data_IF_661174017647
#
_entry.id   IF_661174017647
#
_cell.length_a   1.000
_cell.length_b   1.000
_cell.length_c   1.000
_cell.angle_alpha   90.00
_cell.angle_beta   90.00
_cell.angle_gamma   90.00
#
_symmetry.space_group_name_H-M   'P 1'
#
loop_
_entity.id
_entity.type
_entity.pdbx_description
1 polymer ?
#
# COMPACT_ATOMS: atom_id res chain seq x y z
N UNK A 1 9.29 -18.36 -8.94
CA UNK A 1 9.70 -18.33 -8.15
C UNK A 1 10.42 -16.66 -8.18
N UNK A 2 10.97 -16.06 -7.15
CA UNK A 2 10.96 -14.35 -7.33
C UNK A 2 12.85 -14.22 -6.98
N UNK A 3 13.63 -13.00 -7.53
CA UNK A 3 14.58 -13.01 -6.58
C UNK A 3 14.58 -11.98 -6.07
N UNK A 4 15.67 -11.28 -5.41
CA UNK A 4 16.27 -10.15 -4.14
C UNK A 4 16.37 -9.02 -5.20
N UNK A 5 15.65 -8.37 -4.99
CA UNK A 5 16.77 -6.55 -5.75
C UNK A 5 16.42 -5.66 -4.53
N UNK A 6 17.65 -4.58 -4.49
CA UNK A 6 18.04 -3.23 -4.21
C UNK A 6 18.34 -2.02 -5.37
N UNK A 7 17.85 -1.09 -4.68
CA UNK A 7 17.43 0.01 -5.32
C UNK A 7 17.94 0.75 -4.43
N UNK A 8 19.70 1.70 -4.60
CA UNK A 8 20.39 2.80 -3.94
C UNK A 8 19.61 3.71 -3.78
N UNK A 9 19.57 4.31 -2.34
CA UNK A 9 19.07 5.61 -2.38
C UNK A 9 19.79 6.52 -1.33
N UNK A 10 19.61 7.75 -1.06
CA UNK A 10 20.58 8.27 -0.25
C UNK A 10 20.91 8.22 1.06
N UNK A 11 20.05 7.28 1.71
CA UNK A 11 20.31 6.82 3.22
C UNK A 11 20.18 5.43 2.84
N UNK A 12 20.41 4.45 1.99
CA UNK A 12 20.76 3.55 1.84
C UNK A 12 20.18 2.21 0.72
N UNK A 13 19.60 1.51 1.05
CA UNK A 13 19.05 0.85 -0.24
C UNK A 13 17.35 0.62 0.08
N UNK A 14 16.31 0.71 -0.82
CA UNK A 14 15.06 0.07 -0.95
C UNK A 14 15.31 -1.13 -1.32
N UNK A 15 14.64 -2.43 -0.84
CA UNK A 15 14.19 -4.03 -0.89
C UNK A 15 13.31 -4.39 -1.54
N UNK A 16 13.47 -5.06 -2.35
CA UNK A 16 11.96 -5.71 -3.50
C UNK A 16 12.15 -7.08 -3.45
N UNK A 17 11.20 -8.00 -4.05
CA UNK A 17 11.56 -8.92 -4.43
C UNK A 17 10.63 -8.87 -5.97
N UNK A 18 11.03 -9.66 -7.31
CA UNK A 18 10.89 -9.32 -8.20
C UNK A 18 10.41 -10.83 -8.87
N UNK A 19 9.52 -10.97 -9.35
CA UNK A 19 8.63 -12.07 -10.34
C UNK A 19 8.84 -11.70 -11.54
N UNK A 20 9.07 -12.75 -12.21
CA UNK A 20 8.44 -12.91 -13.68
C UNK A 20 9.82 -12.01 -14.74
N UNK A 21 9.77 -12.43 -16.44
CA UNK A 21 10.49 -11.72 -17.02
C UNK A 21 10.96 -10.49 -16.52
N UNK A 22 12.30 -9.95 -16.88
CA UNK A 22 12.52 -8.44 -16.75
C UNK A 22 12.39 -7.92 -17.61
N UNK A 23 11.63 -7.94 -18.96
CA UNK A 23 11.29 -7.49 -19.94
C UNK A 23 9.48 -7.54 -20.07
N UNK A 24 9.14 -8.55 -19.13
CA UNK A 24 7.46 -8.30 -19.18
C UNK A 24 7.13 -7.34 -19.18
N UNK A 25 4.99 -7.23 -19.09
CA UNK A 25 4.69 -5.52 -18.52
C UNK A 25 5.02 -5.30 -17.12
N UNK A 26 5.43 -3.80 -16.97
CA UNK A 26 5.99 -3.96 -15.38
C UNK A 26 4.48 -3.84 -14.86
N UNK A 27 4.30 -4.06 -13.71
CA UNK A 27 3.69 -3.73 -12.32
C UNK A 27 4.73 -3.72 -10.66
N UNK A 28 4.29 -2.33 -10.44
CA UNK A 28 5.05 -2.05 -9.52
C UNK A 28 3.95 -2.33 -7.96
N UNK A 29 4.39 -2.93 -7.05
CA UNK A 29 3.22 -3.68 -5.78
C UNK A 29 3.98 -2.64 -4.68
N UNK A 30 2.72 -2.41 -3.91
CA UNK A 30 2.67 -1.80 -2.42
C UNK A 30 2.50 -2.32 -1.60
N UNK A 31 2.63 -2.45 -0.44
CA UNK A 31 2.65 -2.99 1.01
C UNK A 31 1.88 -2.03 1.51
N UNK A 32 1.16 -1.99 2.45
CA UNK A 32 0.34 -1.34 3.87
C UNK A 32 1.18 -0.95 4.96
N UNK A 33 0.74 -0.12 5.52
CA UNK A 33 1.47 0.28 6.91
C UNK A 33 1.79 -0.99 7.61
N UNK A 34 3.27 -0.85 8.10
CA UNK A 34 4.03 -1.60 8.80
C UNK A 34 3.92 -3.05 8.21
N UNK A 35 3.68 -3.26 7.19
CA UNK A 35 3.86 -4.93 5.99
C UNK A 35 4.97 -4.98 5.71
N UNK A 36 5.32 -5.26 4.86
CA UNK A 36 6.49 -5.68 3.58
C UNK A 36 6.04 -6.57 2.00
N UNK A 37 6.80 -6.88 1.69
CA UNK A 37 6.58 -6.83 0.30
C UNK A 37 6.53 -8.55 0.10
N UNK A 38 6.43 -9.55 1.28
CA UNK A 38 5.37 -10.79 1.62
C UNK A 38 3.57 -10.63 1.38
N UNK A 39 3.54 -9.62 1.22
CA UNK A 39 2.08 -9.29 1.10
C UNK A 39 1.50 -10.07 0.14
N UNK A 40 2.48 -9.78 -1.17
CA UNK A 40 2.07 -10.33 -2.38
C UNK A 40 2.49 -11.92 -2.77
N UNK A 41 3.45 -12.41 -1.56
CA UNK A 41 3.85 -13.65 -2.12
C UNK A 41 2.55 -14.95 -2.73
N UNK A 42 1.33 -14.56 -2.46
CA UNK A 42 0.16 -15.79 -2.39
C UNK A 42 -0.42 -15.22 -3.52
N UNK A 43 -0.40 -14.23 -3.94
CA UNK A 43 -1.40 -13.53 -5.22
C UNK A 43 -0.17 -13.83 -6.07
N UNK A 44 1.11 -13.20 -6.40
CA UNK A 44 1.65 -12.62 -7.38
C UNK A 44 1.66 -14.00 -8.49
N UNK A 45 2.29 -15.41 -7.84
CA UNK A 45 1.90 -16.67 -8.72
C UNK A 45 0.75 -17.03 -9.15
N UNK A 46 -0.13 -16.19 -8.72
CA UNK A 46 -1.40 -16.41 -9.71
C UNK A 46 -2.06 -15.76 -10.88
N UNK A 47 -1.17 -14.78 -10.73
CA UNK A 47 -1.41 -13.53 -11.71
C UNK A 47 -0.66 -13.76 -12.97
N UNK A 48 -0.96 -13.35 -14.17
CA UNK A 48 -0.32 -13.55 -15.59
C UNK A 48 1.24 -13.81 -15.01
N UNK A 49 2.16 -15.00 -16.19
CA UNK A 49 3.13 -14.43 -15.94
C UNK A 49 4.36 -14.36 -17.38
N UNK A 50 3.81 -13.62 -18.10
CA UNK A 50 3.68 -12.32 -18.83
C UNK A 50 4.64 -11.00 -18.58
N UNK A 51 3.85 -11.07 -17.36
CA UNK A 51 4.19 -9.99 -16.72
C UNK A 51 5.44 -9.61 -15.73
N UNK A 52 6.36 -8.38 -15.22
CA UNK A 52 6.93 -8.32 -14.48
C UNK A 52 6.74 -7.52 -13.09
N UNK A 53 6.99 -8.26 -11.69
CA UNK A 53 5.96 -7.43 -11.01
C UNK A 53 7.12 -7.82 -9.81
N UNK A 54 6.84 -6.11 -9.38
CA UNK A 54 8.54 -5.93 -8.72
C UNK A 54 7.69 -5.10 -7.27
N UNK A 55 7.74 -6.13 -6.34
CA UNK A 55 6.93 -5.43 -5.02
C UNK A 55 8.42 -5.19 -3.73
N UNK A 56 7.90 -4.19 -3.37
CA UNK A 56 9.03 -3.41 -2.86
C UNK A 56 8.73 -3.12 -1.61
N UNK A 57 9.93 -2.59 -0.47
CA UNK A 57 9.24 -2.70 0.79
C UNK A 57 9.43 -1.34 1.04
N UNK A 58 9.13 -0.40 1.39
CA UNK A 58 9.24 1.11 1.68
C UNK A 58 10.29 1.47 3.02
N UNK A 59 11.19 2.74 3.33
CA UNK A 59 12.00 2.88 4.07
C UNK A 59 10.91 2.40 5.38
N UNK A 60 11.88 1.74 6.54
CA UNK A 60 11.62 1.47 8.04
C UNK A 60 10.60 0.15 7.81
N UNK A 61 10.41 -0.42 6.37
CA UNK A 61 9.71 -1.61 6.77
C UNK A 61 10.45 -2.79 6.12
N UNK A 62 10.13 -3.96 6.25
CA UNK A 62 11.07 -5.43 5.92
C UNK A 62 12.33 -5.27 5.58
N UNK A 63 13.18 -5.20 4.74
CA UNK A 63 14.17 -5.57 4.28
C UNK A 63 14.91 -3.70 3.67
N UNK A 64 14.17 -2.96 3.92
CA UNK A 64 14.79 -1.58 3.45
C UNK A 64 15.47 -0.70 4.31
N UNK A 65 16.04 -0.21 3.98
CA UNK A 65 16.89 0.87 5.09
C UNK A 65 16.19 1.81 5.68
N UNK A 66 16.43 1.60 6.81
CA UNK A 66 15.17 2.72 7.90
C UNK A 66 15.84 4.60 7.32
N UNK A 67 14.95 5.12 7.64
CA UNK A 67 15.43 7.07 7.09
C UNK A 67 16.32 7.32 8.35
N UNK A 68 17.15 8.66 8.08
CA UNK A 68 18.28 9.02 8.57
C UNK A 68 17.25 9.55 10.53
N UNK A 69 18.34 9.44 11.14
CA UNK A 69 18.20 9.71 12.63
C UNK A 69 17.32 11.42 12.66
N UNK A 70 16.12 11.33 13.31
CA UNK A 70 15.74 12.47 13.58
C UNK A 70 14.68 13.00 11.69
N UNK A 71 14.26 11.95 11.39
CA UNK A 71 13.33 12.03 10.25
C UNK A 71 11.99 11.07 10.98
N UNK A 72 11.06 12.31 10.34
CA UNK A 72 9.63 11.45 10.34
C UNK A 72 9.67 11.17 9.26
N UNK A 73 8.31 9.71 8.93
CA UNK A 73 8.29 9.22 8.05
C UNK A 73 6.95 9.71 7.63
N UNK A 74 7.14 10.68 6.32
CA UNK A 74 5.78 11.45 6.32
C UNK A 74 5.26 10.28 4.73
N UNK A 75 3.89 10.62 4.49
CA UNK A 75 3.21 9.95 3.34
C UNK A 75 4.12 9.61 2.06
N UNK A 76 4.19 11.33 1.81
CA UNK A 76 4.97 12.00 0.62
C UNK A 76 6.51 11.11 0.50
N UNK A 77 7.13 10.75 1.86
CA UNK A 77 8.29 10.43 0.98
C UNK A 77 7.89 8.88 0.85
N UNK A 78 7.18 7.57 0.83
CA UNK A 78 6.40 6.85 0.48
C UNK A 78 6.28 7.25 -0.94
N UNK A 79 5.75 8.28 -1.38
CA UNK A 79 5.35 8.57 -2.74
C UNK A 79 6.64 8.70 -3.58
N UNK A 80 7.63 9.53 -2.79
CA UNK A 80 9.31 9.54 -3.54
C UNK A 80 9.48 8.62 -3.65
N UNK A 81 9.65 7.57 -3.02
CA UNK A 81 10.26 6.01 -3.17
C UNK A 81 9.67 5.17 -4.28
N UNK A 82 8.56 5.77 -4.58
CA UNK A 82 7.93 5.07 -6.16
C UNK A 82 8.28 5.58 -7.19
N UNK A 83 9.04 6.88 -7.14
CA UNK A 83 9.55 7.60 -7.86
C UNK A 83 10.65 7.17 -8.47
N UNK A 84 11.59 7.01 -7.20
CA UNK A 84 13.11 6.50 -7.06
C UNK A 84 12.92 5.28 -8.02
N UNK A 85 12.32 4.24 -7.29
CA UNK A 85 12.43 2.77 -7.75
C UNK A 85 11.92 2.58 -9.18
N UNK A 86 11.36 3.39 -9.57
CA UNK A 86 10.48 3.44 -11.56
C UNK A 86 11.65 4.44 -12.01
N UNK A 87 12.76 5.44 -11.15
CA UNK A 87 13.55 5.82 -12.43
C UNK A 87 14.90 4.92 -12.33
N UNK A 88 15.16 3.85 -11.30
CA UNK A 88 16.20 2.96 -11.08
C UNK A 88 15.89 1.94 -11.87
N UNK A 89 14.74 1.34 -12.03
CA UNK A 89 14.00 0.66 -12.99
C UNK A 89 14.13 0.94 -14.78
N UNK A 90 14.20 1.93 -14.77
CA UNK A 90 13.83 3.46 -15.96
C UNK A 90 12.51 2.58 -16.67
N UNK A 91 11.44 2.78 -15.96
CA UNK A 91 10.33 2.51 -16.30
C UNK A 91 9.56 4.04 -16.68
N UNK A 92 9.28 3.96 -17.58
CA UNK A 92 8.20 5.10 -18.28
C UNK A 92 7.00 5.10 -17.81
N UNK A 93 6.33 4.03 -18.65
CA UNK A 93 5.15 3.96 -17.83
C UNK A 93 4.39 2.50 -17.04
N UNK A 94 3.78 2.32 -16.51
CA UNK A 94 3.66 0.99 -15.75
C UNK A 94 2.60 0.70 -15.21
N UNK A 95 1.98 -0.76 -14.75
CA UNK A 95 1.06 -0.39 -13.38
C UNK A 95 1.34 -0.65 -11.65
N UNK A 96 0.77 0.10 -10.88
CA UNK A 96 0.18 -0.07 -9.66
C UNK A 96 -0.45 -0.79 -9.45
N UNK A 97 0.11 -1.64 -8.16
CA UNK A 97 -0.61 -2.40 -7.74
C UNK A 97 -0.65 -1.89 -5.99
N UNK A 98 -1.21 -1.36 -5.08
CA UNK A 98 -1.28 -1.04 -3.58
C UNK A 98 -2.41 -1.85 -3.11
N UNK A 99 -1.95 -2.34 -1.86
CA UNK A 99 -2.54 -2.86 -0.52
C UNK A 99 -2.97 -1.28 0.20
N UNK A 100 -4.15 -0.90 1.02
CA UNK A 100 -4.30 -0.61 1.90
C UNK A 100 -3.39 0.91 1.65
N UNK A 101 -2.97 1.18 2.91
CA UNK A 101 -1.68 2.74 3.03
C UNK A 101 -0.96 2.79 1.27
N UNK A 102 -0.54 1.16 0.70
CA UNK A 102 -0.18 1.15 -0.47
C UNK A 102 -0.88 1.61 -1.64
N UNK A 103 -2.20 1.07 -1.68
CA UNK A 103 -3.35 1.95 -2.36
C UNK A 103 -3.19 3.63 -2.23
N UNK A 104 -3.39 4.09 -0.83
CA UNK A 104 -3.42 5.66 -0.93
C UNK A 104 -1.79 6.26 -1.62
N UNK A 105 -0.68 5.50 -1.54
CA UNK A 105 0.55 5.71 -2.22
C UNK A 105 0.29 5.66 -3.86
N UNK A 106 0.01 4.40 -4.06
CA UNK A 106 -0.23 4.46 -5.71
C UNK A 106 -1.54 5.79 -6.17
N UNK A 107 -2.40 5.63 -5.57
CA UNK A 107 -3.40 6.42 -5.64
C UNK A 107 -2.95 8.52 -6.34
N UNK A 108 -1.84 9.03 -5.06
CA UNK A 108 -1.47 9.64 -5.28
C UNK A 108 -0.46 9.95 -6.32
N UNK A 109 0.28 9.17 -6.70
CA UNK A 109 1.84 8.99 -7.51
C UNK A 109 1.35 9.20 -8.50
N UNK A 110 -0.45 8.44 -9.16
CA UNK A 110 -1.08 8.46 -10.29
C UNK A 110 -1.83 9.89 -10.32
N UNK A 111 -2.02 10.47 -9.33
CA UNK A 111 -2.29 12.16 -9.37
C UNK A 111 -1.48 12.80 -10.01
N UNK A 112 -0.05 12.36 -9.34
CA UNK A 112 1.14 13.81 -9.59
C UNK A 112 1.74 13.23 -10.65
N UNK A 113 2.11 11.96 -11.69
CA UNK A 113 2.57 11.37 -12.46
C UNK A 113 1.24 10.72 -13.46
N UNK A 114 0.16 11.40 -13.74
CA UNK A 114 -0.59 10.34 -14.43
C UNK A 114 -0.01 10.02 -15.69
N UNK A 115 0.73 10.45 -16.50
CA UNK A 115 1.72 10.08 -17.74
C UNK A 115 2.54 8.75 -17.38
N UNK A 116 3.02 8.24 -16.21
CA UNK A 116 3.46 7.32 -15.36
C UNK A 116 2.64 5.86 -15.47
N UNK A 117 1.52 6.34 -15.41
CA UNK A 117 0.75 5.19 -14.60
C UNK A 117 -0.29 4.83 -15.94
N UNK A 118 0.04 3.48 -16.48
CA UNK A 118 -0.86 2.29 -17.45
C UNK A 118 -2.09 2.40 -16.85
N UNK A 119 -2.03 1.27 -15.61
CA UNK A 119 -3.46 0.67 -14.75
C UNK A 119 -3.18 0.81 -13.53
N UNK A 120 -4.44 1.37 -12.95
CA UNK A 120 -4.12 1.37 -11.31
C UNK A 120 -4.78 0.06 -10.53
N UNK A 121 -4.26 -0.06 -9.77
CA UNK A 121 -5.32 -1.41 -8.93
C UNK A 121 -5.10 -1.54 -7.82
N UNK A 122 -6.28 -1.06 -6.93
CA UNK A 122 -6.26 -0.57 -5.54
C UNK A 122 -7.03 -1.88 -4.56
N UNK A 123 -5.97 -2.27 -3.97
CA UNK A 123 -6.82 -3.41 -2.84
C UNK A 123 -7.04 -2.92 -1.63
N UNK A 124 -8.34 -3.05 -0.84
CA UNK A 124 -8.79 -2.27 0.19
C UNK A 124 -8.32 -0.57 0.62
N UNK A 125 -8.84 0.26 -0.49
CA UNK A 125 -8.16 1.27 -0.56
C UNK A 125 -8.75 2.00 -1.97
N UNK A 126 -9.37 3.83 -1.65
CA UNK A 126 -9.83 4.20 -2.53
C UNK A 126 -8.67 5.17 -3.53
N UNK A 127 -7.51 5.03 -3.05
CA UNK A 127 -6.24 5.70 -3.69
C UNK A 127 -6.16 6.87 -2.87
N UNK A 128 -6.95 7.27 -1.63
CA UNK A 128 -6.65 8.79 -1.09
C UNK A 128 -6.93 8.43 0.44
N UNK A 129 -6.74 9.39 1.26
CA UNK A 129 -7.20 9.60 2.81
C UNK A 129 -8.20 10.44 2.88
N UNK A 130 -9.56 10.58 3.25
CA UNK A 130 -10.18 11.61 3.49
C UNK A 130 -9.45 12.50 4.95
N UNK A 131 -9.30 13.40 5.01
CA UNK A 131 -8.90 14.40 6.09
C UNK A 131 -10.13 14.47 7.23
N UNK A 132 -9.79 14.47 8.00
CA UNK A 132 -10.77 14.79 9.21
C UNK A 132 -12.06 15.83 8.84
N UNK A 133 -13.06 16.06 9.56
CA UNK A 133 -13.94 17.02 9.03
C UNK A 133 -13.66 17.64 10.03
N UNK A 134 -13.42 17.30 11.57
CA UNK A 134 -13.13 18.71 12.40
C UNK A 134 -11.53 19.32 12.51
N UNK A 135 -11.40 20.18 12.36
CA UNK A 135 -9.45 20.82 12.21
C UNK A 135 -8.94 20.53 14.01
N UNK A 136 -9.64 20.74 14.62
CA UNK A 136 -9.09 20.49 16.05
C UNK A 136 -8.68 18.93 15.94
N UNK A 137 -9.18 17.91 15.24
CA UNK A 137 -8.64 16.18 15.00
C UNK A 137 -7.71 16.43 14.24
N UNK A 138 -7.37 17.06 13.29
CA UNK A 138 -6.67 17.51 12.26
C UNK A 138 -4.92 17.42 13.24
N UNK A 139 -5.33 19.27 13.74
CA UNK A 139 -4.27 19.68 14.83
C UNK A 139 -3.80 18.78 15.85
N UNK A 140 -5.03 18.28 16.20
CA UNK A 140 -3.89 16.99 17.60
C UNK A 140 -3.40 15.91 16.69
N UNK A 141 -3.96 15.00 15.40
CA UNK A 141 -3.10 14.01 15.27
C UNK A 141 -1.63 14.60 14.36
N UNK A 142 -1.36 16.04 14.12
CA UNK A 142 -0.21 16.09 13.93
C UNK A 142 0.96 17.04 14.66
N UNK A 143 0.37 17.00 15.95
CA UNK A 143 0.76 17.25 17.29
C UNK A 143 1.00 15.83 17.55
N UNK A 144 0.58 14.76 18.08
CA UNK A 144 0.53 13.47 17.82
C UNK A 144 1.70 12.86 17.41
N UNK A 145 2.18 13.35 16.22
CA UNK A 145 3.21 12.61 15.17
C UNK A 145 4.57 13.05 16.03
N UNK A 146 4.30 14.77 15.92
CA UNK A 146 5.77 15.39 16.44
C UNK A 146 6.05 14.78 17.90
N UNK A 147 5.32 14.30 19.11
CA UNK A 147 5.33 14.07 19.97
C UNK A 147 5.90 12.75 20.11
N UNK A 148 5.33 11.56 19.30
CA UNK A 148 5.81 10.17 19.59
C UNK A 148 7.30 10.51 19.13
N UNK A 149 7.18 11.05 18.06
CA UNK A 149 8.93 11.14 17.56
C UNK A 149 9.72 11.30 18.71
N UNK A 150 9.73 12.95 19.04
CA UNK A 150 10.61 12.90 20.49
C UNK A 150 10.60 12.11 21.34
N UNK A 151 9.13 11.18 21.68
CA UNK A 151 9.54 10.47 22.91
C UNK A 151 10.18 9.12 22.71
N UNK A 152 9.94 8.67 20.91
CA UNK A 152 11.05 7.39 20.90
C UNK A 152 12.47 7.94 21.10
N UNK A 153 12.99 9.41 20.40
CA UNK A 153 14.33 9.51 20.21
C UNK A 153 14.75 9.87 21.63
N UNK A 154 13.37 10.11 22.82
CA UNK A 154 14.12 10.30 24.09
C UNK A 154 14.55 8.96 25.09
N UNK A 155 13.53 7.95 24.44
CA UNK A 155 14.00 6.54 25.26
C UNK A 155 14.66 5.76 24.94
N UNK A 156 15.44 5.79 23.70
CA UNK A 156 16.75 5.14 23.20
C UNK A 156 16.33 3.11 23.39
N UNK A 157 15.17 2.85 23.82
CA UNK A 157 15.48 1.40 24.19
C UNK A 157 15.85 0.65 22.97
N UNK A 158 16.77 -0.65 23.12
CA UNK A 158 17.15 -1.99 22.52
C UNK A 158 16.30 -2.30 21.98
N UNK A 159 16.04 -2.84 20.84
CA UNK A 159 15.34 -3.57 20.23
C UNK A 159 15.06 -5.17 20.86
N UNK A 160 13.28 -4.95 21.15
CA UNK A 160 12.94 -6.07 21.77
C UNK A 160 12.94 -7.36 20.94
N UNK A 161 13.06 -8.47 21.52
CA UNK A 161 13.76 -9.40 21.09
C UNK A 161 12.33 -10.70 21.69
N UNK A 162 12.00 -11.59 20.82
CA UNK A 162 10.68 -11.76 20.65
C UNK A 162 10.92 -13.61 20.55
N UNK A 163 10.18 -14.98 20.89
CA UNK A 163 10.27 -16.43 20.45
C UNK A 163 9.39 -16.01 19.07
N UNK A 164 9.61 -16.53 18.15
CA UNK A 164 9.14 -16.94 17.14
C UNK A 164 7.77 -16.62 17.33
N UNK A 165 6.71 -17.35 18.11
CA UNK A 165 5.50 -17.36 18.83
C UNK A 165 5.03 -16.54 19.15
N UNK A 166 5.47 -15.86 20.15
CA UNK A 166 5.13 -14.45 20.75
C UNK A 166 5.21 -13.52 19.72
N UNK A 167 6.21 -13.41 18.31
CA UNK A 167 6.85 -12.59 17.64
C UNK A 167 4.94 -12.42 16.51
N UNK A 168 4.93 -13.77 16.45
CA UNK A 168 3.75 -14.08 15.30
C UNK A 168 2.35 -14.01 16.41
N UNK A 169 2.04 -13.59 17.45
CA UNK A 169 1.17 -13.76 18.18
C UNK A 169 0.80 -12.36 18.42
N UNK A 170 1.80 -11.81 18.70
CA UNK A 170 1.64 -10.11 18.71
C UNK A 170 1.09 -9.56 17.62
N UNK A 171 1.82 -10.11 16.62
CA UNK A 171 1.36 -9.31 14.70
C UNK A 171 0.25 -9.64 14.84
N UNK A 172 -0.75 -11.03 14.95
CA UNK A 172 -1.95 -11.25 15.02
C UNK A 172 -2.84 -10.55 16.34
N UNK A 173 -2.36 -10.03 16.99
CA UNK A 173 -3.46 -9.63 18.22
C UNK A 173 -3.59 -7.58 17.61
N UNK A 174 -2.39 -7.16 17.18
CA UNK A 174 -2.34 -6.08 16.44
C UNK A 174 -2.77 -6.35 15.29
N UNK A 175 -3.34 -7.10 13.90
CA UNK A 175 -4.18 -6.96 13.04
C UNK A 175 -4.87 -8.25 13.09
N UNK A 176 -6.17 -8.37 13.55
CA UNK A 176 -7.13 -8.94 13.32
C UNK A 176 -8.08 -9.62 12.11
N UNK A 177 -7.51 -8.84 11.42
CA UNK A 177 -7.99 -9.12 9.33
C UNK A 177 -6.47 -10.06 9.30
N UNK A 178 -5.72 -10.68 9.88
CA UNK A 178 -4.51 -11.51 9.49
C UNK A 178 -5.24 -13.29 9.95
N UNK A 179 -4.60 -13.80 8.90
CA UNK A 179 -4.79 -15.45 9.53
C UNK A 179 -3.47 -15.82 10.05
N UNK A 180 -3.30 -16.59 10.78
CA UNK A 180 -2.14 -17.22 11.65
C UNK A 180 -1.00 -17.56 10.43
N UNK A 181 -1.33 -17.99 9.29
CA UNK A 181 -0.73 -18.31 8.03
C UNK A 181 0.09 -17.06 7.10
N UNK A 182 -1.01 -15.80 6.78
CA UNK A 182 -0.56 -14.99 6.67
C UNK A 182 0.68 -13.78 7.18
N UNK A 183 0.22 -14.13 8.50
CA UNK A 183 0.81 -13.48 10.01
C UNK A 183 2.48 -14.12 9.47
N UNK A 184 2.47 -14.88 9.65
CA UNK A 184 3.69 -15.73 9.50
C UNK A 184 4.38 -15.81 8.26
N UNK A 185 3.84 -15.33 6.70
CA UNK A 185 4.16 -14.84 5.50
C UNK A 185 4.84 -13.86 6.23
N UNK A 186 4.06 -12.68 6.56
CA UNK A 186 4.30 -11.34 6.47
C UNK A 186 5.45 -11.11 7.91
N UNK A 187 5.62 -12.11 8.59
CA UNK A 187 6.96 -12.21 9.79
C UNK A 187 8.02 -12.41 9.19
N UNK A 188 8.38 -13.42 8.07
CA UNK A 188 9.67 -13.71 7.09
C UNK A 188 9.84 -12.93 6.63
N UNK A 189 9.66 -11.63 6.37
CA UNK A 189 10.53 -10.86 6.50
C UNK A 189 10.31 -9.36 6.53
N UNK A 190 9.55 -9.71 7.99
CA UNK A 190 9.18 -8.47 9.03
C UNK A 190 9.78 -8.47 10.55
N UNK A 191 10.68 -9.94 9.81
CA UNK A 191 11.36 -9.89 11.24
C UNK A 191 13.22 -10.58 10.80
N UNK A 192 14.10 -10.22 11.53
CA UNK A 192 15.22 -10.63 11.82
C UNK A 192 15.62 -12.02 12.68
N UNK A 193 16.22 -12.72 12.66
CA UNK A 193 16.32 -14.02 13.18
C UNK A 193 17.86 -13.75 13.83
N UNK A 194 17.87 -13.87 15.28
CA UNK A 194 19.06 -13.65 16.29
C UNK A 194 19.20 -14.91 17.07
N UNK A 195 20.51 -14.77 17.66
CA UNK A 195 20.67 -15.58 18.62
C UNK A 195 19.45 -16.34 19.82
N UNK A 196 19.12 -15.02 20.11
CA UNK A 196 18.13 -15.01 21.04
C UNK A 196 16.25 -15.01 20.84
N UNK A 197 16.24 -15.04 19.57
CA UNK A 197 15.17 -14.68 19.33
C UNK A 197 14.81 -13.43 17.58
N UNK A 198 13.54 -13.55 17.86
CA UNK A 198 13.10 -12.74 16.68
C UNK A 198 13.37 -10.93 16.83
N UNK A 199 13.61 -10.37 15.87
CA UNK A 199 13.60 -8.83 16.07
C UNK A 199 12.55 -8.25 15.00
N UNK A 200 11.70 -7.48 15.30
CA UNK A 200 10.92 -7.02 14.13
C UNK A 200 12.10 -5.80 13.49
N UNK A 201 11.65 -5.53 12.29
CA UNK A 201 12.37 -5.03 11.40
C UNK A 201 12.35 -3.25 10.66
N UNK A 202 10.90 -3.27 11.27
CA UNK A 202 10.38 -2.04 11.42
C UNK A 202 11.00 -0.83 11.91
N UNK A 203 10.83 -0.14 11.46
CA UNK A 203 11.52 1.13 12.29
C UNK A 203 10.23 1.69 13.36
N UNK A 204 10.15 1.63 14.45
CA UNK A 204 9.51 2.33 15.73
C UNK A 204 8.63 3.70 14.85
N UNK A 205 9.54 4.55 14.09
CA UNK A 205 9.09 5.74 13.66
C UNK A 205 8.05 5.72 12.67
N UNK A 206 7.98 4.93 12.04
CA UNK A 206 7.38 4.53 10.95
C UNK A 206 5.80 4.08 11.86
N UNK A 207 5.72 3.71 13.22
CA UNK A 207 4.51 3.83 13.28
C UNK A 207 3.70 4.74 13.66
N UNK A 208 4.24 6.16 13.61
CA UNK A 208 3.59 7.06 13.48
C UNK A 208 3.16 7.86 12.46
N UNK A 209 1.75 7.45 12.22
CA UNK A 209 1.41 7.76 10.85
C UNK A 209 0.99 9.46 10.81
N UNK A 210 1.85 9.84 9.66
CA UNK A 210 1.68 11.26 9.04
C UNK A 210 1.21 11.08 7.93
N UNK A 211 -0.10 10.87 7.89
CA UNK A 211 -1.00 10.85 6.41
C UNK A 211 -1.12 12.05 6.05
N UNK A 212 -0.80 12.37 4.70
CA UNK A 212 -1.29 13.24 3.83
C UNK A 212 -2.71 12.86 3.60
N UNK A 213 -3.35 13.65 4.57
CA UNK A 213 -5.32 13.44 4.04
C UNK A 213 -5.69 14.55 3.24
N UNK A 214 -6.57 14.38 1.99
CA UNK A 214 -7.53 14.93 1.46
C UNK A 214 -8.77 15.81 2.03
N UNK A 215 -9.20 16.99 1.74
CA UNK A 215 -10.15 16.96 1.51
C UNK A 215 -11.31 16.50 0.73
N UNK A 216 -13.02 16.03 1.21
CA UNK A 216 -13.49 16.21 0.27
C UNK A 216 -13.75 16.86 -1.16
N UNK A 217 -13.58 18.27 -0.95
CA UNK A 217 -13.04 18.88 -2.25
C UNK A 217 -12.47 18.26 -3.50
N UNK A 218 -10.67 18.68 -2.58
CA UNK A 218 -9.71 17.67 -3.17
C UNK A 218 -9.98 16.40 -3.55
N UNK A 219 -10.78 15.51 -3.37
CA UNK A 219 -11.51 14.03 -3.64
C UNK A 219 -11.74 13.97 -4.72
N UNK A 220 -12.98 15.14 -4.64
CA UNK A 220 -14.34 15.14 -6.03
C UNK A 220 -12.93 15.79 -6.98
N UNK A 221 -12.13 16.37 -7.07
CA UNK A 221 -11.80 17.13 -7.69
C UNK A 221 -10.48 16.21 -8.62
N UNK A 222 -9.77 15.67 -7.70
CA UNK A 222 -9.00 14.09 -8.42
C UNK A 222 -9.85 12.93 -8.98
N UNK A 223 -11.26 12.56 -8.55
CA UNK A 223 -11.58 11.61 -9.26
C UNK A 223 -11.86 12.27 -10.57
N UNK A 224 -12.39 13.47 -10.45
CA UNK A 224 -13.14 14.02 -12.20
C UNK A 224 -11.81 14.55 -13.32
N UNK A 225 -10.48 13.95 -12.64
CA UNK A 225 -8.97 14.44 -13.18
C UNK A 225 -8.59 12.57 -13.68
N UNK A 226 -9.09 11.50 -13.34
CA UNK A 226 -9.24 9.91 -13.60
C UNK A 226 -9.13 10.01 -15.10
N UNK A 227 -8.14 9.81 -16.17
CA UNK A 227 -8.60 9.39 -17.26
C UNK A 227 -8.03 7.86 -17.33
N UNK A 228 -7.18 7.51 -16.38
CA UNK A 228 -6.71 6.15 -16.12
C UNK A 228 -7.68 4.61 -15.96
N UNK A 229 -7.11 3.25 -16.28
CA UNK A 229 -7.91 2.50 -15.45
C UNK A 229 -7.41 2.37 -14.48
N UNK A 230 -8.74 2.19 -13.40
CA UNK A 230 -8.54 2.21 -12.24
C UNK A 230 -9.59 0.69 -12.18
N UNK A 231 -8.89 -0.30 -11.61
CA UNK A 231 -9.34 -1.37 -10.27
C UNK A 231 -9.54 -1.00 -9.17
N UNK A 232 -10.73 -1.08 -8.23
CA UNK A 232 -10.89 -1.11 -6.81
C UNK A 232 -11.75 -2.45 -6.62
N UNK A 233 -11.02 -3.03 -5.59
CA UNK A 233 -11.32 -4.31 -4.74
C UNK A 233 -11.49 -4.21 -3.55
N UNK A 234 -12.92 -4.29 -3.05
CA UNK A 234 -12.99 -3.63 -1.48
C UNK A 234 -13.83 -5.12 -1.09
N UNK A 235 -13.37 -5.88 0.58
CA UNK A 235 -13.63 -6.77 1.00
C UNK A 235 -14.77 -6.51 1.52
N UNK A 236 -16.07 -7.46 1.95
CA UNK A 236 -16.92 -7.36 2.86
C UNK A 236 -16.90 -6.96 4.33
N UNK A 237 -15.89 -7.67 4.61
CA UNK A 237 -15.58 -7.92 6.23
C UNK A 237 -14.26 -6.97 6.63
N UNK A 238 -13.77 -5.86 5.37
CA UNK A 238 -12.29 -5.02 5.13
C UNK A 238 -13.05 -3.58 6.04
N UNK A 239 -11.69 -3.09 6.04
CA UNK A 239 -11.57 -2.08 6.90
C UNK A 239 -12.74 -0.89 6.10
N UNK A 240 -12.62 -0.87 4.75
CA UNK A 240 -13.55 -0.26 3.93
C UNK A 240 -14.57 -0.56 3.51
N UNK A 241 -15.33 -0.63 4.32
CA UNK A 241 -17.03 -0.80 4.12
C UNK A 241 -17.61 0.59 3.45
N UNK A 242 -18.37 -0.14 2.07
CA UNK A 242 -19.01 1.07 1.38
C UNK A 242 -20.45 1.85 2.28
N UNK A 243 -20.26 1.58 3.77
CA UNK A 243 -21.25 1.80 4.56
C UNK A 243 -20.69 3.16 5.00
N UNK A 244 -19.46 3.46 5.34
CA UNK A 244 -18.99 4.81 5.52
C UNK A 244 -18.69 6.03 4.50
N UNK A 245 -19.39 5.42 3.08
CA UNK A 245 -19.62 6.49 2.70
C UNK A 245 -21.09 6.78 2.81
N UNK A 246 -22.06 6.65 3.60
CA UNK A 246 -23.17 6.59 4.27
C UNK A 246 -23.96 7.92 3.65
N UNK A 247 -24.57 7.37 2.74
CA UNK A 247 -25.58 8.55 2.19
C UNK A 247 -26.67 9.53 2.82
N UNK A 248 -26.82 9.02 4.11
CA UNK A 248 -27.00 10.01 5.17
C UNK A 248 -26.29 11.38 5.62
N UNK A 249 -24.73 10.78 5.27
CA UNK A 249 -23.55 11.98 6.15
C UNK A 249 -23.56 13.22 4.44
N UNK A 250 -24.34 14.39 5.06
CA UNK A 250 -24.01 15.28 4.24
C UNK A 250 -22.08 15.91 3.79
N UNK A 251 -21.81 15.52 4.73
CA UNK A 251 -20.21 15.85 4.19
C UNK A 251 -19.43 14.85 3.08
N UNK A 252 -20.09 13.66 3.18
CA UNK A 252 -19.43 12.78 2.03
C UNK A 252 -20.11 12.49 0.55
N UNK A 253 -21.55 12.88 0.64
CA UNK A 253 -22.41 13.31 -0.02
C UNK A 253 -21.43 13.52 -1.82
N UNK A 254 -21.27 14.93 -1.70
CA UNK A 254 -20.44 14.92 -3.04
C UNK A 254 -19.68 13.71 -3.51
N UNK A 255 -18.27 13.56 -2.62
CA UNK A 255 -17.62 12.44 -2.96
C UNK A 255 -18.22 10.89 -3.54
N UNK A 256 -19.28 10.94 -2.88
CA UNK A 256 -20.22 9.35 -3.21
C UNK A 256 -20.97 9.94 -4.96
N UNK A 257 -20.97 10.89 -4.91
CA UNK A 257 -21.76 11.48 -6.43
C UNK A 257 -20.84 11.38 -7.46
N UNK A 258 -19.51 12.04 -7.20
CA UNK A 258 -18.28 11.98 -7.72
C UNK A 258 -17.92 10.27 -8.03
N UNK A 259 -17.84 9.81 -7.32
CA UNK A 259 -17.34 8.21 -7.73
C UNK A 259 -18.28 7.33 -8.80
N UNK A 260 -19.66 7.85 -8.57
CA UNK A 260 -20.69 7.31 -8.78
C UNK A 260 -20.94 7.98 -10.53
N UNK A 261 -20.67 8.87 -10.74
CA UNK A 261 -19.99 9.82 -11.98
C UNK A 261 -19.04 8.61 -12.89
N UNK A 262 -17.86 8.72 -11.79
CA UNK A 262 -16.68 8.25 -12.67
C UNK A 262 -16.34 6.64 -13.03
N UNK A 263 -17.52 5.62 -11.98
CA UNK A 263 -17.52 4.46 -11.93
C UNK A 263 -17.58 3.79 -12.93
N UNK A 264 -18.47 4.61 -13.50
CA UNK A 264 -18.75 3.56 -15.11
C UNK A 264 -17.85 3.79 -16.36
N UNK A 265 -17.34 4.72 -16.43
CA UNK A 265 -16.41 4.78 -16.99
C UNK A 265 -14.79 4.45 -17.31
N UNK A 266 -14.44 4.73 -16.02
CA UNK A 266 -12.60 4.46 -15.71
C UNK A 266 -12.49 4.00 -14.29
N UNK A 267 -13.55 3.70 -13.26
CA UNK A 267 -13.28 2.89 -12.84
C UNK A 267 -14.41 1.46 -12.57
N UNK A 268 -13.84 0.44 -12.14
CA UNK A 268 -14.04 -1.02 -11.83
C UNK A 268 -14.11 -1.30 -10.47
N UNK A 269 -15.85 -1.09 -9.76
CA UNK A 269 -15.05 -1.53 -8.28
C UNK A 269 -16.23 -2.80 -8.25
N UNK A 270 -14.98 -3.69 -7.19
CA UNK A 270 -15.28 -5.13 -7.09
C UNK A 270 -15.73 -5.18 -5.57
N UNK A 271 -16.73 -5.98 -4.80
CA UNK A 271 -16.73 -6.38 -3.50
C UNK A 271 -16.49 -7.69 -3.49
N UNK A 272 -15.97 -8.14 -2.78
CA UNK A 272 -15.44 -9.34 -2.76
C UNK A 272 -15.82 -10.05 -0.92
N UNK A 273 -16.00 -11.76 -1.23
CA UNK A 273 -15.99 -11.99 0.12
C UNK A 273 -14.94 -11.85 0.90
N UNK A 274 -14.36 -11.76 2.18
CA UNK A 274 -13.24 -11.86 3.22
C UNK A 274 -12.89 -10.38 3.69
N UNK A 275 -11.27 -10.45 4.01
CA UNK A 275 -10.99 -9.37 5.15
C UNK A 275 -10.57 -8.33 4.58
N UNK A 276 -10.05 -7.18 5.51
CA UNK A 276 -8.77 -6.34 5.30
C UNK A 276 -7.78 -7.08 4.21
N UNK A 277 -7.48 -8.19 4.57
CA UNK A 277 -5.77 -8.60 3.94
C UNK A 277 -6.28 -10.27 2.96
N UNK A 278 -7.57 -10.13 2.46
CA UNK A 278 -7.90 -11.00 1.38
C UNK A 278 -7.11 -11.82 0.50
N UNK A 279 -6.11 -10.44 -0.30
CA UNK A 279 -5.31 -10.99 -1.30
C UNK A 279 -3.88 -11.75 -0.64
N UNK A 280 -3.74 -11.64 0.16
CA UNK A 280 -2.95 -12.97 1.27
C UNK A 280 -3.71 -14.11 1.49
N UNK A 281 -5.03 -13.48 2.60
CA UNK A 281 -5.18 -14.78 3.00
C UNK A 281 -6.12 -15.73 2.47
N UNK A 282 -6.65 -15.01 1.35
CA UNK A 282 -6.83 -16.09 0.51
C UNK A 282 -7.46 -15.40 -0.98
N UNK A 283 -5.91 -15.35 -1.63
CA UNK A 283 -5.40 -14.91 -2.93
C UNK A 283 -6.38 -14.77 -4.03
N UNK A 284 -6.95 -16.46 -4.46
CA UNK A 284 -8.05 -16.96 -5.44
C UNK A 284 -9.42 -16.38 -5.44
N UNK A 285 -9.07 -15.45 -4.71
CA UNK A 285 -11.03 -14.36 -4.21
C UNK A 285 -10.65 -13.42 -5.19
N UNK A 286 -9.02 -12.83 -5.13
CA UNK A 286 -9.34 -11.61 -6.38
C UNK A 286 -8.21 -12.09 -7.25
N UNK A 287 -7.66 -13.24 -7.03
CA UNK A 287 -6.92 -13.61 -8.82
C UNK A 287 -6.65 -13.40 -9.85
N UNK A 288 -8.62 -13.61 -9.99
CA UNK A 288 -9.28 -14.13 -11.24
C UNK A 288 -9.61 -12.24 -11.65
N UNK A 289 -10.00 -11.31 -10.78
CA UNK A 289 -10.54 -10.34 -11.40
C UNK A 289 -9.34 -9.44 -11.97
N UNK A 290 -7.79 -9.22 -11.17
CA UNK A 290 -6.94 -8.63 -11.41
C UNK A 290 -6.10 -9.48 -12.38
N UNK A 291 -6.55 -10.76 -12.95
CA UNK A 291 -5.72 -11.17 -13.81
C UNK A 291 -6.47 -10.75 -15.45
N UNK A 292 -7.65 -10.72 -15.26
CA UNK A 292 -8.52 -9.67 -15.96
C UNK A 292 -8.10 -8.69 -16.60
N UNK A 293 -8.21 -8.00 -15.39
CA UNK A 293 -7.92 -6.56 -15.46
C UNK A 293 -6.58 -6.04 -16.26
N UNK A 294 -5.62 -7.03 -15.68
CA UNK A 294 -4.36 -6.57 -16.27
C UNK A 294 -4.32 -7.10 -17.75
N UNK A 295 -4.72 -8.23 -18.05
CA UNK A 295 -4.94 -8.31 -19.38
C UNK A 295 -5.89 -7.95 -20.64
N UNK A 296 -6.68 -7.10 -20.26
CA UNK A 296 -7.78 -6.36 -20.80
C UNK A 296 -6.68 -5.42 -21.94
N UNK A 297 -7.05 -5.66 -23.08
CA UNK A 297 -6.53 -4.59 -23.90
C UNK A 297 -7.56 -3.02 -23.87
N UNK A 298 -6.76 -2.50 -24.34
CA UNK A 298 -7.16 -0.65 -24.03
C UNK A 298 -8.08 -0.42 -25.57
N UNK A 299 -9.32 -0.63 -25.67
CA UNK A 299 -9.79 -0.47 -26.76
C UNK A 299 -9.90 1.05 -26.96
N UNK A 300 -9.36 2.12 -26.19
CA UNK A 300 -9.09 3.53 -26.76
C UNK A 300 -7.73 3.37 -27.86
N UNK A 301 -7.35 2.92 -28.13
CA UNK A 301 -6.25 2.67 -29.42
C UNK A 301 -6.43 2.23 -30.35
N UNK A 302 -8.06 2.07 -31.01
CA UNK A 302 -8.03 1.91 -32.27
C UNK A 302 -8.46 2.87 -32.81
N UNK A 303 -9.21 4.45 -32.42
CA UNK A 303 -9.48 5.30 -33.20
C UNK A 303 -8.50 6.67 -33.47
#
# INVERSE_FOLDING_TARGET
MFSEVKFPVPWGHVAAKAWGPPQGHPVLCLHGWLDNANTFDRLIPLLPTDHHYVAVDFSGHGLSSHRPAGSLYHFLDYVSEVRRVAAALQWRRFTLMGHSMGGSVAGMFCFLYPEMVDKLILLENLGFLLAPEETEAWLKSKRMAIDRLLSLEAKQQPPKVRSPEAALQRLLEANRHLTAEGGAILLQRGATVTPAGLVYNRDMRARTQNRESLTVEQCVKLLQKIQDRVLIIVAQDGLLIPHKLDSRNPFVKPLREAFESVLKEHIQLVEVPGSHFVHLNEPEVVSGVISNFLTAQDTRARL
#
